data_IF_398477257794
#
_entry.id   IF_398477257794
#
_cell.length_a   1.000
_cell.length_b   1.000
_cell.length_c   1.000
_cell.angle_alpha   90.00
_cell.angle_beta   90.00
_cell.angle_gamma   90.00
#
_symmetry.space_group_name_H-M   'P 1'
#
loop_
_entity.id
_entity.type
_entity.pdbx_description
1 polymer ?
#
# COMPACT_ATOMS: atom_id res chain seq x y z
N UNK A 1 -5.38 -1.79 23.19
CA UNK A 1 -3.98 -3.19 22.04
C UNK A 1 -5.44 -3.29 20.88
N UNK A 2 -4.88 -2.99 19.67
CA UNK A 2 -5.82 -3.21 18.64
C UNK A 2 -5.46 -4.63 17.50
N UNK A 3 -6.68 -5.01 17.30
CA UNK A 3 -5.96 -5.71 16.32
C UNK A 3 -6.89 -6.51 14.80
N UNK A 4 -6.37 -6.37 13.57
CA UNK A 4 -6.95 -6.22 12.48
C UNK A 4 -6.73 -8.08 12.20
N UNK A 5 -7.61 -8.51 11.63
CA UNK A 5 -7.73 -9.74 10.67
C UNK A 5 -8.00 -9.77 9.27
N UNK A 6 -8.24 -10.82 9.08
CA UNK A 6 -8.97 -10.85 7.39
C UNK A 6 -9.51 -12.02 7.29
N UNK A 7 -10.22 -12.66 6.30
CA UNK A 7 -10.63 -14.06 5.97
C UNK A 7 -11.00 -13.65 4.21
N UNK A 8 -11.32 -15.01 3.71
CA UNK A 8 -12.56 -15.14 2.60
C UNK A 8 -13.31 -14.07 2.49
N UNK A 9 -12.87 -12.91 1.63
CA UNK A 9 -13.44 -11.99 0.85
C UNK A 9 -13.87 -10.73 2.17
N UNK A 10 -13.45 -10.91 3.94
CA UNK A 10 -13.84 -9.95 4.80
C UNK A 10 -12.73 -9.74 5.21
N UNK A 11 -12.61 -8.73 6.03
CA UNK A 11 -11.61 -8.04 6.36
C UNK A 11 -12.45 -7.29 8.07
N UNK A 12 -11.71 -8.09 9.02
CA UNK A 12 -12.35 -7.40 10.30
C UNK A 12 -11.19 -6.74 11.12
N UNK A 13 -11.81 -5.41 11.57
CA UNK A 13 -11.26 -5.16 12.28
C UNK A 13 -11.77 -4.81 14.25
N UNK A 14 -11.37 -5.19 14.99
CA UNK A 14 -11.50 -5.45 16.28
C UNK A 14 -10.54 -4.62 17.22
N UNK A 15 -11.53 -3.83 17.96
CA UNK A 15 -10.36 -2.76 18.72
C UNK A 15 -10.47 -2.73 20.25
N UNK A 16 -10.94 -4.02 21.06
CA UNK A 16 -10.90 -4.08 22.46
C UNK A 16 -10.97 -4.97 22.51
N UNK A 17 -9.37 -5.68 22.53
CA UNK A 17 -9.25 -6.99 23.46
C UNK A 17 -8.85 -6.31 24.84
N UNK A 18 -9.94 -6.95 25.85
CA UNK A 18 -10.17 -6.89 27.21
C UNK A 18 -9.20 -6.47 27.84
N UNK A 19 -8.95 -6.17 29.22
CA UNK A 19 -7.36 -5.93 29.86
C UNK A 19 -7.89 -7.51 30.52
N UNK A 20 -6.20 -8.06 30.00
CA UNK A 20 -6.44 -9.46 29.85
C UNK A 20 -5.85 -9.77 31.85
N UNK A 21 -6.84 -10.64 32.29
CA UNK A 21 -6.20 -11.08 33.82
C UNK A 21 -4.94 -11.16 34.20
N UNK A 22 -3.73 -10.67 35.21
CA UNK A 22 -3.08 -11.08 35.49
C UNK A 22 -3.21 -12.42 36.06
N UNK A 23 -4.15 -13.31 36.64
CA UNK A 23 -4.67 -14.50 37.32
C UNK A 23 -4.41 -15.83 35.63
N UNK A 24 -4.76 -16.68 35.81
CA UNK A 24 -5.09 -17.85 34.43
C UNK A 24 -6.35 -18.08 34.63
N UNK A 25 -6.52 -18.25 33.67
CA UNK A 25 -8.06 -18.14 32.87
C UNK A 25 -8.64 -19.55 32.22
N UNK A 26 -9.56 -20.51 32.80
CA UNK A 26 -9.94 -21.65 32.55
C UNK A 26 -10.92 -21.17 30.98
N UNK A 27 -11.39 -20.40 31.04
CA UNK A 27 -11.81 -20.01 29.50
C UNK A 27 -11.72 -18.78 28.98
N UNK A 28 -11.35 -19.02 27.84
CA UNK A 28 -11.64 -17.74 26.93
C UNK A 28 -12.22 -16.72 27.02
N UNK A 29 -12.20 -15.47 26.55
CA UNK A 29 -12.82 -14.33 26.55
C UNK A 29 -13.16 -14.42 24.66
N UNK A 30 -14.55 -14.18 25.03
CA UNK A 30 -15.29 -14.14 23.62
C UNK A 30 -15.66 -13.15 23.04
N UNK A 31 -15.01 -12.60 22.05
CA UNK A 31 -15.50 -11.50 21.26
C UNK A 31 -16.51 -11.36 20.21
N UNK A 32 -17.91 -11.55 19.89
CA UNK A 32 -19.33 -11.77 19.02
C UNK A 32 -18.40 -10.48 18.11
N UNK A 33 -18.56 -9.16 18.21
CA UNK A 33 -18.50 -8.05 16.92
C UNK A 33 -17.17 -7.62 16.74
N UNK A 34 -16.74 -7.51 15.69
CA UNK A 34 -15.80 -6.29 15.67
C UNK A 34 -16.64 -4.86 14.87
N UNK A 35 -15.73 -3.87 16.35
CA UNK A 35 -16.25 -2.52 15.68
C UNK A 35 -16.06 -1.83 14.90
N UNK A 36 -15.57 -2.49 13.64
CA UNK A 36 -15.35 -2.49 12.43
C UNK A 36 -15.15 -3.91 11.05
N UNK A 37 -15.79 -4.03 10.11
CA UNK A 37 -15.68 -5.23 9.49
C UNK A 37 -16.25 -4.46 7.77
N UNK A 38 -15.57 -4.75 6.48
CA UNK A 38 -15.93 -4.40 5.60
C UNK A 38 -15.19 -5.95 4.72
N UNK A 39 -16.13 -6.09 3.51
CA UNK A 39 -15.86 -6.92 2.37
C UNK A 39 -15.65 -6.02 1.03
N UNK A 40 -15.51 -4.62 0.83
CA UNK A 40 -15.74 -3.61 0.14
C UNK A 40 -14.72 -2.99 -0.11
N UNK A 41 -13.64 -3.20 0.21
CA UNK A 41 -12.31 -2.89 -0.18
C UNK A 41 -11.02 -3.47 -1.11
N UNK A 42 -11.41 -4.85 -1.25
CA UNK A 42 -11.35 -6.12 -2.30
C UNK A 42 -12.12 -6.74 -2.78
N UNK A 43 -12.09 -7.27 -4.19
CA UNK A 43 -12.79 -8.02 -5.18
C UNK A 43 -12.77 -9.10 -4.93
N UNK A 44 -11.37 -9.75 -4.23
CA UNK A 44 -10.54 -10.52 -3.97
C UNK A 44 -10.61 -11.46 -2.55
N UNK A 45 -9.84 -12.27 -2.47
CA UNK A 45 -9.94 -12.91 -1.16
C UNK A 45 -8.79 -12.46 -0.07
N UNK A 46 -8.85 -11.74 0.59
CA UNK A 46 -7.42 -11.01 1.36
C UNK A 46 -7.22 -12.15 2.59
N UNK A 47 -5.98 -12.69 2.26
CA UNK A 47 -5.14 -13.78 2.92
C UNK A 47 -4.93 -13.58 4.28
N UNK A 48 -5.67 -14.24 5.24
CA UNK A 48 -5.09 -14.90 6.38
C UNK A 48 -5.60 -16.40 6.80
N UNK A 49 -4.11 -16.77 7.68
CA UNK A 49 -4.01 -17.98 8.48
C UNK A 49 -3.54 -17.82 9.55
N UNK A 50 -4.70 -18.40 10.72
CA UNK A 50 -3.97 -18.63 12.16
C UNK A 50 -3.56 -20.03 12.13
N UNK A 51 -2.56 -20.24 12.42
CA UNK A 51 -1.81 -21.79 12.68
C UNK A 51 -2.87 -22.06 13.53
N UNK A 52 -3.61 -22.73 13.78
CA UNK A 52 -4.32 -23.96 15.22
C UNK A 52 -3.00 -24.70 15.41
N UNK A 53 -2.04 -24.20 16.30
CA UNK A 53 -1.31 -25.57 16.85
C UNK A 53 -1.42 -25.31 18.46
N UNK A 54 -1.93 -26.63 18.61
CA UNK A 54 -2.21 -27.03 20.19
C UNK A 54 -1.53 -27.16 20.84
N UNK A 55 0.15 -26.76 20.50
CA UNK A 55 0.87 -27.22 21.34
C UNK A 55 2.20 -26.26 21.28
N UNK A 56 2.43 -25.99 22.46
CA UNK A 56 3.34 -24.77 23.01
C UNK A 56 3.17 -23.60 22.06
N UNK A 57 3.78 -22.39 23.18
CA UNK A 57 3.60 -20.94 23.38
C UNK A 57 5.24 -20.66 22.43
N UNK A 58 4.27 -20.42 21.43
CA UNK A 58 5.67 -19.77 20.41
C UNK A 58 4.59 -18.52 20.06
N UNK A 59 5.31 -17.33 20.23
CA UNK A 59 4.75 -15.90 19.88
C UNK A 59 3.51 -15.85 18.44
N UNK A 60 2.82 -15.32 18.86
CA UNK A 60 1.43 -15.68 17.31
C UNK A 60 2.28 -14.85 16.05
N UNK A 61 2.78 -15.41 15.08
CA UNK A 61 3.48 -15.30 14.39
C UNK A 61 2.23 -14.76 12.99
N UNK A 62 1.21 -13.72 13.49
CA UNK A 62 0.40 -13.42 12.64
C UNK A 62 0.92 -13.47 11.36
N UNK A 63 0.37 -14.24 10.45
CA UNK A 63 0.82 -13.93 8.81
C UNK A 63 0.04 -13.18 8.25
N UNK A 64 0.19 -11.57 7.97
CA UNK A 64 -0.80 -10.80 7.77
C UNK A 64 -0.74 -10.24 5.95
N UNK A 65 -1.58 -10.52 5.45
CA UNK A 65 -1.98 -9.61 4.08
C UNK A 65 -2.58 -8.18 4.80
N UNK A 66 -3.13 -7.62 5.97
CA UNK A 66 -3.17 -6.77 6.67
C UNK A 66 -2.34 -6.19 7.35
N UNK A 67 -2.06 -5.03 7.31
CA UNK A 67 -1.44 -4.05 8.33
C UNK A 67 -1.13 -2.65 8.53
N UNK A 68 -1.37 -2.07 9.95
CA UNK A 68 -1.68 -0.57 10.09
C UNK A 68 -0.42 -0.16 9.71
N UNK A 69 -0.62 0.63 9.28
CA UNK A 69 0.40 2.27 9.19
C UNK A 69 -0.50 3.33 9.63
N UNK A 70 0.38 3.83 10.94
CA UNK A 70 -0.21 4.61 12.06
C UNK A 70 -1.96 4.14 11.93
N UNK A 71 -2.76 4.86 12.05
CA UNK A 71 -4.50 4.97 11.82
C UNK A 71 -4.56 4.19 10.51
N UNK A 72 -3.91 4.29 9.31
CA UNK A 72 -4.50 3.64 8.13
C UNK A 72 -4.04 2.05 8.25
N UNK A 73 -4.49 1.37 6.86
CA UNK A 73 -4.48 -0.13 6.69
C UNK A 73 -3.95 0.02 5.70
N UNK A 74 -3.13 -0.85 5.42
CA UNK A 74 -2.46 -1.41 4.00
C UNK A 74 -3.10 -2.88 4.27
N UNK A 75 -3.82 -3.39 3.00
CA UNK A 75 -4.03 -4.84 2.51
C UNK A 75 -4.23 -5.17 1.21
N UNK A 76 -4.12 -6.41 0.99
CA UNK A 76 -4.03 -6.96 -0.51
C UNK A 76 -4.94 -7.98 -0.17
N UNK A 77 -5.29 -8.85 -1.60
CA UNK A 77 -6.41 -9.80 -1.81
C UNK A 77 -5.59 -10.18 -3.05
N UNK A 78 -5.61 -11.61 -3.21
CA UNK A 78 -5.82 -12.39 -4.55
C UNK A 78 -6.51 -11.60 -5.62
N UNK A 79 -5.79 -11.90 -6.45
CA UNK A 79 -6.36 -11.33 -8.74
C UNK A 79 -6.35 -9.76 -7.83
N UNK A 80 -6.22 -8.95 -7.13
CA UNK A 80 -5.85 -7.76 -7.07
C UNK A 80 -4.47 -7.45 -7.01
N UNK A 81 -4.38 -7.49 -8.68
CA UNK A 81 -2.95 -7.18 -9.11
C UNK A 81 -1.76 -5.35 -7.91
N UNK A 82 -2.47 -5.42 -6.65
CA UNK A 82 -2.13 -4.32 -5.77
C UNK A 82 -2.60 -4.46 -4.45
N UNK A 83 -1.45 -3.43 -3.54
CA UNK A 83 -1.84 -3.49 -2.04
C UNK A 83 -2.18 -2.02 -2.18
N UNK A 84 -3.73 -2.29 -1.59
CA UNK A 84 -3.98 -1.05 -0.83
C UNK A 84 -3.80 -0.50 0.15
N UNK A 85 -3.66 0.63 -0.02
CA UNK A 85 -3.82 1.75 1.58
C UNK A 85 -5.42 2.28 1.31
N UNK A 86 -5.49 2.18 2.47
CA UNK A 86 -6.62 3.02 2.92
C UNK A 86 -7.27 2.92 4.23
N UNK A 87 -8.04 4.07 4.67
CA UNK A 87 -8.76 4.09 6.51
C UNK A 87 -10.10 3.91 6.65
N UNK A 88 -10.51 3.79 7.49
CA UNK A 88 -11.33 3.72 8.53
C UNK A 88 -11.73 5.20 8.79
N UNK A 89 -12.89 5.43 8.10
CA UNK A 89 -13.84 7.27 8.61
C UNK A 89 -13.75 6.89 10.24
N UNK A 90 -13.71 8.15 10.69
CA UNK A 90 -14.17 8.33 12.31
C UNK A 90 -12.73 7.48 12.91
N UNK A 91 -12.08 6.89 12.69
CA UNK A 91 -11.06 6.17 13.92
C UNK A 91 -9.85 7.09 13.81
N UNK A 92 -9.73 7.69 15.33
CA UNK A 92 -8.33 7.47 15.48
C UNK A 92 -7.96 6.72 16.66
N UNK A 93 -6.51 6.44 17.03
CA UNK A 93 -6.00 5.44 18.11
C UNK A 93 -5.39 6.34 18.96
N UNK A 94 -5.77 7.85 19.07
CA UNK A 94 -5.59 8.86 19.99
C UNK A 94 -7.13 8.53 21.16
N UNK A 95 -7.69 8.55 20.40
CA UNK A 95 -9.49 8.22 21.07
C UNK A 95 -9.72 7.17 22.24
N UNK A 96 -10.31 7.33 22.95
CA UNK A 96 -10.68 6.27 23.99
C UNK A 96 -11.34 4.79 22.85
N UNK A 97 -10.58 3.79 23.39
CA UNK A 97 -11.44 2.69 22.15
C UNK A 97 -13.09 2.62 22.68
N UNK A 98 -13.45 2.20 21.72
CA UNK A 98 -15.12 1.95 21.95
C UNK A 98 -15.15 0.95 22.90
N UNK A 99 -16.49 1.15 23.47
CA UNK A 99 -16.97 -0.04 24.20
C UNK A 99 -17.67 -1.10 23.50
N UNK A 100 -17.33 -2.80 24.64
CA UNK A 100 -18.25 -3.72 23.98
C UNK A 100 -19.61 -4.00 23.43
N UNK A 101 -20.40 -2.95 23.74
CA UNK A 101 -21.83 -2.81 23.06
C UNK A 101 -21.98 -1.49 22.17
N UNK A 102 -20.63 -0.89 21.79
CA UNK A 102 -20.59 -0.20 20.80
C UNK A 102 -20.52 -0.47 19.40
N UNK A 103 -20.34 -2.11 19.44
CA UNK A 103 -20.18 -2.73 18.35
C UNK A 103 -21.43 -3.03 17.21
N UNK A 104 -20.71 -3.38 16.23
CA UNK A 104 -22.56 -2.93 15.11
C UNK A 104 -22.53 -4.19 14.91
N UNK A 105 -23.73 -4.59 15.31
CA UNK A 105 -24.48 -5.80 14.70
C UNK A 105 -24.93 -6.45 13.20
N UNK A 106 -24.75 -7.64 13.00
CA UNK A 106 -25.23 -7.84 11.50
C UNK A 106 -26.08 -7.05 10.44
N UNK A 107 -27.05 -6.49 11.44
CA UNK A 107 -28.42 -6.10 11.45
C UNK A 107 -28.06 -4.31 10.66
N UNK A 108 -26.79 -4.06 11.74
CA UNK A 108 -26.68 -2.27 11.09
C UNK A 108 -25.58 -2.50 9.55
N UNK A 109 -26.16 -3.07 8.47
CA UNK A 109 -24.90 -3.28 7.16
C UNK A 109 -25.50 -2.32 6.43
N UNK A 110 -24.70 -1.43 6.14
CA UNK A 110 -24.48 -0.44 4.85
C UNK A 110 -24.55 -1.26 3.47
N UNK A 111 -24.96 -1.19 2.59
CA UNK A 111 -24.82 -1.58 1.29
C UNK A 111 -24.21 -0.08 0.86
N UNK A 112 -22.61 -0.07 0.40
CA UNK A 112 -22.07 0.55 0.02
C UNK A 112 -22.02 0.72 -1.16
N UNK A 113 -23.22 1.39 -1.81
CA UNK A 113 -23.49 1.45 -3.38
C UNK A 113 -23.03 2.25 -4.19
N UNK A 114 -21.76 3.01 -3.67
CA UNK A 114 -21.16 3.93 -4.59
C UNK A 114 -20.06 3.91 -5.33
N UNK A 115 -19.76 2.37 -5.71
CA UNK A 115 -18.53 2.06 -5.90
C UNK A 115 -19.16 0.57 -7.12
N UNK A 116 -20.71 0.65 -7.39
CA UNK A 116 -20.69 -1.07 -8.35
C UNK A 116 -20.67 -2.15 -7.86
N UNK A 117 -19.90 -2.15 -6.57
CA UNK A 117 -19.67 -4.06 -6.44
C UNK A 117 -20.35 -4.15 -5.15
N UNK A 118 -21.45 -5.00 -4.55
CA UNK A 118 -22.50 -5.12 -3.43
C UNK A 118 -21.31 -5.96 -2.10
N UNK A 119 -20.22 -4.88 -1.97
CA UNK A 119 -19.84 -5.05 -0.69
C UNK A 119 -20.39 -4.45 0.35
N UNK A 120 -20.11 -5.13 1.65
CA UNK A 120 -21.05 -4.69 2.74
C UNK A 120 -19.90 -3.93 4.08
N UNK A 121 -20.23 -2.80 4.70
CA UNK A 121 -19.77 -2.09 5.78
C UNK A 121 -20.33 -2.04 7.01
N UNK A 122 -19.27 -2.48 8.10
CA UNK A 122 -20.16 -1.47 9.17
C UNK A 122 -19.35 -1.08 10.22
N UNK A 123 -19.34 0.08 11.21
CA UNK A 123 -18.37 0.66 11.30
C UNK A 123 -18.84 1.16 13.09
N UNK A 124 -18.66 1.31 13.91
CA UNK A 124 -18.86 1.99 15.37
C UNK A 124 -18.18 3.16 15.33
N UNK A 125 -17.60 3.51 14.60
CA UNK A 125 -17.15 4.97 14.13
C UNK A 125 -17.53 6.39 13.38
N UNK A 126 -18.34 5.86 12.75
CA UNK A 126 -19.62 6.89 11.84
C UNK A 126 -20.50 6.46 12.61
N UNK A 127 -21.35 7.58 12.75
CA UNK A 127 -23.12 7.36 12.91
C UNK A 127 -23.59 7.19 11.19
N UNK A 128 -24.32 5.94 11.77
CA UNK A 128 -25.21 5.18 10.21
C UNK A 128 -26.06 6.12 9.68
N UNK A 129 -26.40 7.10 10.89
CA UNK A 129 -27.86 8.07 10.82
C UNK A 129 -27.92 9.58 10.15
N UNK A 130 -26.60 9.95 9.27
CA UNK A 130 -26.56 11.08 9.11
C UNK A 130 -27.18 11.15 7.41
N UNK A 131 -27.90 12.33 7.24
CA UNK A 131 -28.51 12.66 5.93
C UNK A 131 -27.81 12.65 4.84
N UNK A 132 -27.57 11.80 4.09
CA UNK A 132 -26.35 11.00 3.16
C UNK A 132 -25.15 9.96 3.84
N UNK A 133 -25.63 8.81 3.41
CA UNK A 133 -24.76 7.79 3.85
C UNK A 133 -23.50 7.79 3.90
N UNK A 134 -22.63 8.08 5.09
CA UNK A 134 -21.40 8.58 5.37
C UNK A 134 -20.46 7.60 5.08
N UNK A 135 -19.23 7.77 4.07
CA UNK A 135 -18.43 6.86 3.97
C UNK A 135 -17.83 6.30 5.00
N UNK A 136 -17.86 4.54 4.81
CA UNK A 136 -17.39 4.04 6.53
C UNK A 136 -15.72 4.20 6.52
N UNK A 137 -15.35 3.64 5.14
CA UNK A 137 -14.13 3.76 4.68
C UNK A 137 -13.64 4.64 3.67
N UNK A 138 -12.19 4.74 3.08
CA UNK A 138 -11.36 5.68 2.10
C UNK A 138 -10.76 4.89 1.48
N UNK A 139 -10.79 4.59 0.00
CA UNK A 139 -8.84 4.67 -0.47
C UNK A 139 -8.20 5.49 -0.70
N UNK A 140 -6.87 5.25 -0.09
CA UNK A 140 -5.85 6.04 -0.28
C UNK A 140 -4.56 5.95 -1.74
N UNK A 141 -4.59 5.12 -1.38
CA UNK A 141 -3.12 4.86 -2.60
C UNK A 141 -3.58 3.68 -2.91
N UNK A 142 -3.12 2.57 -4.07
CA UNK A 142 -2.70 1.57 -4.56
C UNK A 142 -1.43 1.07 -5.03
N UNK A 143 -0.40 0.35 -4.63
CA UNK A 143 0.98 -0.17 -4.61
C UNK A 143 0.75 -1.42 -6.16
N UNK A 144 1.36 -1.29 -7.01
CA UNK A 144 1.18 -1.77 -8.60
C UNK A 144 1.86 -3.08 -8.56
N UNK A 145 0.99 -4.42 -7.91
CA UNK A 145 1.78 -5.50 -7.82
C UNK A 145 1.55 -6.80 -8.73
N UNK A 146 2.15 -6.20 -10.02
CA UNK A 146 2.06 -7.31 -11.20
C UNK A 146 2.09 -8.59 -11.35
N UNK A 147 1.51 -9.54 -12.07
CA UNK A 147 1.77 -10.79 -11.96
C UNK A 147 1.90 -11.50 -10.76
N UNK A 148 0.83 -11.67 -10.46
CA UNK A 148 0.35 -12.47 -8.91
C UNK A 148 -0.80 -13.50 -9.71
N UNK A 149 -1.47 -12.83 -10.33
CA UNK A 149 -2.56 -14.03 -10.72
C UNK A 149 -3.40 -14.19 -9.63
N UNK A 150 -3.73 -16.05 -9.97
CA UNK A 150 -4.23 -17.00 -8.81
C UNK A 150 -3.57 -16.77 -7.45
N UNK A 151 -2.13 -16.58 -7.43
CA UNK A 151 -1.83 -16.95 -6.29
C UNK A 151 -1.75 -15.99 -5.04
N UNK A 152 -2.68 -16.98 -3.98
CA UNK A 152 -2.81 -16.39 -2.79
C UNK A 152 -1.51 -16.55 -1.71
N UNK A 153 -1.42 -16.50 -0.50
CA UNK A 153 -0.47 -16.33 0.59
C UNK A 153 0.64 -15.36 0.16
N UNK A 154 0.92 -14.42 -0.18
CA UNK A 154 2.02 -13.82 -0.64
C UNK A 154 1.92 -12.99 0.14
N UNK A 155 2.67 -11.84 0.99
CA UNK A 155 2.94 -11.10 1.86
C UNK A 155 3.20 -10.16 1.90
N UNK A 156 3.38 -8.74 2.08
CA UNK A 156 4.30 -7.54 1.70
C UNK A 156 4.50 -7.03 3.64
N UNK A 157 5.48 -6.75 3.38
CA UNK A 157 6.41 -5.73 5.16
C UNK A 157 6.27 -4.78 4.44
N UNK A 158 5.89 -3.65 5.12
CA UNK A 158 6.06 -2.39 6.07
C UNK A 158 7.54 -2.37 6.78
N UNK A 159 8.53 -1.66 6.61
CA UNK A 159 9.63 -0.91 7.16
C UNK A 159 9.16 0.33 7.94
N UNK A 160 8.86 0.17 9.04
CA UNK A 160 8.12 1.54 9.51
C UNK A 160 8.78 1.48 10.69
N UNK A 161 10.37 2.38 11.36
CA UNK A 161 10.48 2.32 12.54
C UNK A 161 11.16 3.97 12.54
N UNK A 162 10.78 4.88 13.78
CA UNK A 162 11.03 6.46 13.77
C UNK A 162 12.16 6.17 13.23
N UNK A 163 12.73 7.45 12.83
CA UNK A 163 13.49 8.44 12.54
C UNK A 163 14.69 7.88 11.21
N UNK A 164 14.03 6.64 10.56
CA UNK A 164 13.62 6.03 9.13
C UNK A 164 13.10 6.25 7.90
N UNK A 165 13.01 6.11 7.20
CA UNK A 165 12.25 5.94 6.19
C UNK A 165 11.16 4.55 5.83
N UNK A 166 9.86 5.34 6.12
CA UNK A 166 8.99 3.53 5.91
C UNK A 166 8.82 3.11 4.39
N UNK A 167 9.24 2.32 4.39
CA UNK A 167 9.63 1.40 3.08
C UNK A 167 8.99 -0.17 2.54
N UNK A 168 7.77 -0.31 1.87
CA UNK A 168 7.41 -1.04 1.42
C UNK A 168 7.85 -2.07 0.46
N UNK A 169 7.94 -3.36 0.93
CA UNK A 169 8.57 -4.53 0.36
C UNK A 169 7.31 -5.61 -0.30
N UNK A 170 7.57 -6.05 -1.32
CA UNK A 170 6.79 -6.95 -1.48
C UNK A 170 7.23 -7.84 -2.95
N UNK A 171 7.41 -9.22 -2.71
CA UNK A 171 7.52 -9.76 -4.02
C UNK A 171 6.15 -10.85 -4.71
N UNK A 172 5.96 -10.28 -6.20
CA UNK A 172 5.29 -11.53 -7.04
C UNK A 172 5.22 -12.72 -6.91
N UNK A 173 4.21 -13.35 -7.73
CA UNK A 173 4.46 -14.69 -8.09
C UNK A 173 5.83 -14.86 -9.08
N UNK A 174 6.17 -14.34 -9.89
CA UNK A 174 7.12 -13.83 -11.33
C UNK A 174 8.67 -13.74 -10.58
N UNK A 175 8.79 -13.53 -8.97
CA UNK A 175 10.06 -13.60 -8.97
C UNK A 175 10.52 -12.25 -8.68
N UNK A 176 9.88 -10.99 -9.23
CA UNK A 176 9.83 -9.35 -8.81
C UNK A 176 9.97 -9.29 -7.68
N UNK A 177 10.45 -8.36 -6.78
CA UNK A 177 10.67 -7.89 -5.75
C UNK A 177 10.58 -6.66 -5.70
N UNK A 178 9.68 -5.61 -5.25
CA UNK A 178 9.33 -4.26 -5.47
C UNK A 178 9.14 -3.76 -3.95
N UNK A 179 9.87 -2.63 -4.12
CA UNK A 179 9.97 -1.50 -2.66
C UNK A 179 9.60 -0.09 -3.51
N UNK A 180 8.45 0.47 -2.35
CA UNK A 180 7.93 1.59 -2.37
C UNK A 180 8.41 2.88 -1.30
N UNK A 181 9.15 3.35 -1.38
CA UNK A 181 9.87 4.58 -0.16
C UNK A 181 8.61 5.41 0.04
N UNK A 182 7.93 5.55 1.09
CA UNK A 182 6.79 6.58 1.36
C UNK A 182 7.65 7.77 1.37
N UNK A 183 8.49 8.41 2.18
CA UNK A 183 9.32 9.62 1.71
C UNK A 183 9.63 10.39 0.61
N UNK A 184 9.20 9.49 -0.52
CA UNK A 184 9.34 9.87 -1.75
C UNK A 184 8.09 10.30 -2.21
N UNK A 185 6.83 9.70 -1.72
CA UNK A 185 5.77 10.14 -2.12
C UNK A 185 5.49 11.71 -1.85
N UNK A 186 5.58 12.33 -0.37
CA UNK A 186 5.12 13.32 0.02
C UNK A 186 6.46 14.58 -0.65
N UNK A 187 7.79 14.04 -0.42
CA UNK A 187 8.79 14.34 -1.02
C UNK A 187 8.52 15.07 -2.40
N UNK A 188 7.86 14.54 -3.64
CA UNK A 188 7.81 14.45 -4.77
C UNK A 188 6.29 15.47 -4.93
N UNK A 189 5.43 15.53 -3.76
CA UNK A 189 4.57 16.62 -3.64
C UNK A 189 4.94 18.17 -3.98
N UNK A 190 6.14 18.13 -3.05
CA UNK A 190 6.51 18.95 -2.33
C UNK A 190 7.43 19.66 -3.88
N UNK A 191 7.89 19.15 -4.34
CA UNK A 191 8.82 19.03 -5.81
C UNK A 191 7.86 19.80 -6.88
N UNK A 192 6.75 18.89 -6.49
CA UNK A 192 5.36 19.53 -7.86
C UNK A 192 5.22 20.78 -7.38
N UNK A 193 4.59 21.03 -6.45
CA UNK A 193 4.13 22.24 -5.79
C UNK A 193 5.39 23.54 -5.84
N UNK A 194 6.38 23.04 -6.17
CA UNK A 194 7.73 24.51 -5.95
C UNK A 194 7.69 24.64 -7.58
N UNK A 195 7.55 23.27 -8.40
CA UNK A 195 7.73 23.39 -9.84
C UNK A 195 6.31 24.04 -10.70
N UNK A 196 5.12 23.97 -10.37
CA UNK A 196 3.89 24.62 -10.49
C UNK A 196 3.83 26.02 -9.92
N UNK A 197 4.68 26.95 -8.60
CA UNK A 197 4.85 28.07 -8.44
C UNK A 197 5.62 28.46 -8.63
N UNK A 198 6.81 28.35 -9.24
CA UNK A 198 7.98 28.89 -9.64
C UNK A 198 7.58 29.71 -11.19
N UNK A 199 6.88 30.45 -10.69
CA UNK A 199 7.16 31.87 -11.75
C UNK A 199 7.34 32.99 -11.62
N UNK A 200 8.63 32.97 -10.78
CA UNK A 200 8.55 34.59 -9.75
C UNK A 200 10.48 34.03 -9.35
N UNK A 201 10.79 32.92 -9.22
CA UNK A 201 12.59 32.47 -8.82
C UNK A 201 13.39 32.15 -9.49
N UNK A 202 14.30 32.82 -10.11
CA UNK A 202 15.71 32.08 -10.90
C UNK A 202 16.41 31.15 -9.97
N UNK A 203 16.12 30.96 -9.30
CA UNK A 203 17.12 29.81 -7.72
C UNK A 203 17.11 28.54 -8.74
N UNK A 204 18.13 28.09 -8.88
CA UNK A 204 18.29 26.78 -9.82
C UNK A 204 18.11 25.63 -8.83
N UNK A 205 16.79 25.06 -8.67
CA UNK A 205 16.40 23.93 -7.51
C UNK A 205 16.68 22.99 -8.24
N UNK A 206 17.91 22.29 -7.21
CA UNK A 206 18.31 20.71 -7.77
C UNK A 206 17.14 19.87 -7.51
N UNK A 207 16.76 19.19 -8.39
CA UNK A 207 15.92 18.18 -8.08
C UNK A 207 16.54 17.18 -7.31
N UNK A 208 16.00 16.32 -6.67
CA UNK A 208 16.39 14.89 -5.66
C UNK A 208 17.16 14.16 -6.63
N UNK A 209 18.40 13.55 -6.36
CA UNK A 209 18.81 12.79 -7.33
C UNK A 209 18.14 11.20 -7.80
N UNK A 210 17.01 10.61 -6.90
CA UNK A 210 16.20 9.99 -7.06
C UNK A 210 15.54 10.10 -7.92
N UNK A 211 15.05 11.13 -8.41
CA UNK A 211 13.81 11.69 -9.64
C UNK A 211 14.30 12.10 -10.49
N UNK A 212 14.71 10.95 -11.45
CA UNK A 212 15.88 11.06 -12.63
C UNK A 212 14.95 11.18 -14.01
N UNK A 213 15.06 12.12 -14.60
CA UNK A 213 14.61 11.97 -16.28
C UNK A 213 14.89 10.54 -17.09
N UNK A 214 13.98 10.49 -17.84
CA UNK A 214 14.17 9.57 -18.67
C UNK A 214 14.85 10.04 -20.21
N UNK A 215 15.93 9.10 -19.87
CA UNK A 215 16.86 9.49 -21.15
C UNK A 215 16.78 8.59 -22.46
N UNK A 216 16.18 9.68 -23.50
CA UNK A 216 15.98 8.85 -24.26
C UNK A 216 17.37 8.36 -25.03
N UNK A 217 17.36 6.74 -25.30
CA UNK A 217 18.20 6.25 -26.06
C UNK A 217 18.46 6.96 -27.71
N UNK A 218 19.65 7.65 -27.88
CA UNK A 218 19.29 8.03 -29.18
C UNK A 218 20.02 6.79 -29.92
N UNK A 219 18.66 6.30 -30.63
CA UNK A 219 19.31 5.12 -31.81
C UNK A 219 20.08 6.18 -32.95
N UNK A 220 21.28 5.99 -32.97
CA UNK A 220 22.79 6.37 -33.91
C UNK A 220 21.82 5.41 -34.70
N UNK A 221 21.55 6.25 -36.17
CA UNK A 221 21.16 5.60 -37.44
C UNK A 221 19.84 5.43 -38.05
N UNK A 222 19.36 6.34 -38.83
CA UNK A 222 18.45 5.77 -39.70
C UNK A 222 17.81 7.16 -39.92
N UNK A 223 17.76 7.46 -41.30
CA UNK A 223 17.40 8.61 -41.77
C UNK A 223 16.12 8.46 -42.55
N UNK A 224 14.70 8.10 -41.54
CA UNK A 224 13.47 8.60 -42.42
C UNK A 224 12.62 9.52 -42.27
N UNK A 225 12.77 9.88 -43.67
CA UNK A 225 11.62 11.02 -43.56
C UNK A 225 10.31 10.59 -43.81
N UNK A 226 9.17 10.60 -42.98
CA UNK A 226 8.07 10.46 -43.27
C UNK A 226 7.51 11.76 -43.51
N UNK A 227 6.97 11.88 -44.93
CA UNK A 227 5.87 13.17 -45.45
C UNK A 227 4.46 12.35 -45.17
N UNK A 228 4.00 13.26 -44.32
CA UNK A 228 1.94 13.04 -44.28
C UNK A 228 1.60 13.94 -43.44
N UNK A 229 1.03 15.01 -43.66
CA UNK A 229 0.20 16.15 -42.65
C UNK A 229 -0.95 15.15 -42.35
N UNK A 230 -1.84 14.94 -41.09
CA UNK A 230 -3.21 14.91 -40.63
C UNK A 230 -3.15 15.30 -39.11
N UNK A 231 -4.09 15.87 -38.91
CA UNK A 231 -4.34 16.94 -37.98
C UNK A 231 -4.89 16.36 -36.53
N UNK A 232 -4.45 17.45 -35.92
CA UNK A 232 -5.14 17.17 -34.26
C UNK A 232 -4.68 15.86 -32.91
N UNK A 233 -3.84 16.78 -32.13
CA UNK A 233 -4.07 17.02 -31.01
C UNK A 233 -3.43 18.17 -30.20
N UNK A 234 -3.65 19.30 -29.72
CA UNK A 234 -3.03 20.23 -29.01
C UNK A 234 -2.31 19.50 -28.07
N UNK A 235 -0.77 19.50 -27.99
CA UNK A 235 0.25 19.12 -26.95
C UNK A 235 -0.26 19.87 -26.09
N UNK A 236 -0.21 19.30 -24.64
CA UNK A 236 0.29 19.46 -23.19
C UNK A 236 1.21 20.11 -23.43
N UNK A 237 1.45 21.73 -23.29
CA UNK A 237 2.54 22.12 -23.04
C UNK A 237 3.33 21.93 -21.76
N UNK A 238 4.52 21.11 -22.50
CA UNK A 238 5.70 20.95 -21.61
C UNK A 238 5.92 22.11 -20.24
N UNK A 239 5.85 21.67 -18.87
CA UNK A 239 6.22 22.55 -17.78
C UNK A 239 7.62 22.63 -18.25
N UNK A 240 7.88 23.88 -18.49
CA UNK A 240 9.54 24.23 -18.34
C UNK A 240 9.54 25.10 -17.13
N UNK A 241 10.90 24.41 -16.86
CA UNK A 241 11.41 24.52 -15.30
C UNK A 241 13.07 24.88 -15.34
N UNK A 242 13.28 26.12 -15.53
CA UNK A 242 15.05 26.11 -14.97
C UNK A 242 15.84 25.22 -16.05
N UNK A 243 15.01 26.08 -17.35
CA UNK A 243 16.25 25.62 -18.59
C UNK A 243 16.53 24.20 -18.68
N UNK A 244 15.49 23.23 -17.98
CA UNK A 244 15.70 21.69 -18.29
C UNK A 244 14.33 21.06 -18.91
N UNK A 245 14.24 21.53 -19.95
CA UNK A 245 12.65 20.78 -21.02
C UNK A 245 12.72 19.35 -20.12
N UNK A 246 11.48 19.58 -19.12
CA UNK A 246 11.14 17.79 -18.58
C UNK A 246 10.04 17.56 -19.62
N UNK A 247 10.57 16.28 -20.41
CA UNK A 247 9.66 15.67 -21.31
C UNK A 247 8.80 15.16 -21.42
N UNK A 248 7.60 15.05 -21.96
CA UNK A 248 6.34 14.56 -21.53
C UNK A 248 6.51 12.88 -20.67
N UNK A 249 7.28 12.44 -20.98
CA UNK A 249 7.74 10.68 -21.11
C UNK A 249 8.37 10.89 -19.29
N UNK A 250 9.15 11.90 -19.13
CA UNK A 250 9.75 11.80 -17.79
C UNK A 250 8.92 12.25 -16.45
N UNK A 251 7.85 13.13 -16.95
CA UNK A 251 6.93 13.72 -16.29
C UNK A 251 5.66 12.67 -15.78
N UNK A 252 5.17 11.78 -16.79
CA UNK A 252 4.60 10.13 -16.98
C UNK A 252 5.17 9.69 -16.44
N UNK A 253 6.51 8.94 -16.81
CA UNK A 253 7.06 8.41 -15.51
C UNK A 253 7.50 8.64 -13.99
N UNK A 254 7.39 9.62 -13.92
CA UNK A 254 7.22 10.06 -12.47
C UNK A 254 6.32 10.29 -12.03
N UNK A 255 4.67 10.31 -12.73
CA UNK A 255 3.20 10.57 -12.24
C UNK A 255 3.20 9.11 -11.62
N UNK A 256 3.83 8.55 -12.91
CA UNK A 256 3.21 6.57 -12.67
C UNK A 256 3.92 6.06 -11.16
N UNK A 257 4.82 6.57 -11.02
CA UNK A 257 5.92 6.28 -9.35
C UNK A 257 5.18 7.07 -8.37
N UNK A 258 4.53 8.02 -8.22
CA UNK A 258 5.01 9.25 -7.00
C UNK A 258 3.34 9.71 -6.77
N UNK A 259 2.98 9.81 -8.04
CA UNK A 259 1.86 11.15 -7.86
C UNK A 259 1.13 9.91 -7.03
N UNK A 260 0.04 10.98 -6.01
CA UNK A 260 -0.63 10.61 -5.13
C UNK A 260 -2.33 11.41 -5.53
N UNK A 261 -2.35 11.82 -6.69
CA UNK A 261 -3.57 12.48 -6.82
C UNK A 261 -4.97 11.84 -7.40
N UNK A 262 -4.91 10.48 -7.91
CA UNK A 262 -5.86 9.48 -8.28
C UNK A 262 -5.32 8.03 -7.50
N UNK A 263 -6.12 7.78 -6.38
CA UNK A 263 -6.53 7.01 -5.95
C UNK A 263 -6.70 5.47 -6.08
N UNK A 264 -7.15 5.74 -7.53
CA UNK A 264 -7.60 4.49 -8.35
C UNK A 264 -6.43 3.94 -8.64
N UNK A 265 -5.70 4.80 -9.84
CA UNK A 265 -4.35 4.56 -10.07
C UNK A 265 -3.06 4.09 -9.22
N UNK A 266 -3.00 2.60 -10.23
CA UNK A 266 -1.73 1.91 -8.83
C UNK A 266 -0.25 2.62 -9.30
N UNK A 267 0.17 3.00 -8.06
CA UNK A 267 1.61 3.29 -7.93
C UNK A 267 3.13 2.23 -8.75
N UNK A 268 3.30 2.45 -9.48
CA UNK A 268 4.51 1.64 -9.84
C UNK A 268 5.84 1.75 -9.11
N UNK A 269 6.24 0.57 -8.88
CA UNK A 269 7.31 0.85 -7.73
C UNK A 269 8.92 1.67 -8.22
N UNK A 270 9.31 1.73 -6.67
CA UNK A 270 10.41 2.50 -6.82
C UNK A 270 11.62 2.03 -6.96
N UNK A 271 11.82 0.88 -7.07
CA UNK A 271 12.26 -0.18 -7.26
C UNK A 271 12.45 -1.54 -7.12
N UNK A 272 12.71 -2.01 -8.36
CA UNK A 272 12.45 -3.53 -8.81
C UNK A 272 13.63 -4.46 -8.72
N UNK A 273 13.53 -5.79 -8.09
CA UNK A 273 15.07 -6.41 -8.27
C UNK A 273 14.18 -7.70 -8.44
N UNK A 274 14.90 -8.55 -9.37
CA UNK A 274 14.33 -10.11 -10.04
C UNK A 274 15.47 -10.97 -9.34
N UNK A 275 14.62 -11.85 -8.61
CA UNK A 275 14.88 -13.43 -8.49
C UNK A 275 15.81 -14.07 -9.59
N UNK A 276 17.08 -14.57 -9.16
CA UNK A 276 17.42 -15.17 -10.54
C UNK A 276 16.84 -16.54 -11.14
N UNK A 277 15.98 -16.91 -10.40
CA UNK A 277 15.08 -18.15 -10.84
C UNK A 277 13.64 -17.73 -10.65
N UNK A 278 13.17 -18.66 -11.19
CA UNK A 278 11.46 -18.79 -11.10
C UNK A 278 11.02 -18.50 -9.30
N UNK A 279 10.68 -17.67 -9.00
CA UNK A 279 9.97 -17.64 -7.35
C UNK A 279 9.41 -17.12 -7.19
N UNK A 280 8.39 -17.61 -5.86
CA UNK A 280 7.41 -17.01 -5.53
C UNK A 280 7.19 -16.79 -4.65
N UNK A 281 7.49 -15.30 -4.13
CA UNK A 281 6.84 -14.74 -3.00
C UNK A 281 6.15 -15.22 -1.40
N UNK A 282 6.59 -15.40 -0.88
CA UNK A 282 5.82 -15.70 0.35
C UNK A 282 5.82 -14.77 1.67
N UNK A 283 6.50 -14.39 1.96
CA UNK A 283 6.94 -13.33 3.14
C UNK A 283 8.43 -12.64 3.30
N UNK A 284 8.21 -11.39 3.52
CA UNK A 284 8.98 -10.08 3.78
C UNK A 284 9.44 -10.02 5.12
N UNK A 285 10.77 -9.83 5.25
CA UNK A 285 10.77 -9.38 6.70
C UNK A 285 12.40 -8.27 6.67
N UNK A 286 11.94 -7.59 7.50
CA UNK A 286 12.96 -6.63 7.35
C UNK A 286 13.83 -6.58 8.99
N UNK A 287 15.03 -6.02 8.69
CA UNK A 287 16.38 -5.77 10.20
C UNK A 287 15.79 -4.92 10.58
N UNK A 288 15.68 -4.69 12.37
CA UNK A 288 15.44 -3.51 12.62
C UNK A 288 16.31 -2.51 12.61
N UNK A 289 17.32 -2.50 11.96
CA UNK A 289 18.31 -1.22 11.00
C UNK A 289 17.31 -0.92 9.89
N UNK A 290 16.60 -1.64 8.86
CA UNK A 290 16.31 -1.97 7.69
C UNK A 290 17.13 -1.87 6.60
N UNK A 291 18.87 -2.32 7.41
CA UNK A 291 19.76 -2.37 6.63
C UNK A 291 20.01 -3.74 5.58
N UNK A 292 19.02 -4.42 6.16
CA UNK A 292 18.80 -6.14 5.51
C UNK A 292 17.17 -6.09 5.30
N UNK A 293 16.82 -6.60 4.00
CA UNK A 293 15.38 -7.06 3.67
C UNK A 293 15.18 -8.73 3.27
N UNK A 294 14.85 -9.39 3.45
CA UNK A 294 14.36 -11.11 3.57
C UNK A 294 13.68 -11.32 2.96
N UNK A 295 13.55 -11.76 1.64
CA UNK A 295 12.22 -12.74 1.04
C UNK A 295 12.43 -13.76 1.38
N UNK A 296 11.07 -14.87 1.71
CA UNK A 296 11.36 -16.17 1.07
C UNK A 296 10.10 -16.39 0.89
N UNK A 297 10.10 -17.97 0.05
CA UNK A 297 8.98 -18.36 -0.73
C UNK A 297 10.19 -19.85 -1.36
N UNK A 298 9.48 -20.65 -0.91
CA UNK A 298 9.43 -22.38 -1.77
C UNK A 298 10.71 -22.63 -1.21
N UNK A 299 11.84 -22.95 -1.07
CA UNK A 299 12.61 -24.04 -0.60
C UNK A 299 13.62 -22.47 -1.01
N UNK A 300 13.54 -21.38 -0.96
CA UNK A 300 14.54 -20.38 -1.39
C UNK A 300 14.33 -18.80 -0.20
N UNK A 301 15.72 -18.33 0.04
CA UNK A 301 15.86 -17.18 0.73
C UNK A 301 16.31 -16.32 0.27
N UNK A 302 16.16 -15.00 -0.23
CA UNK A 302 16.56 -13.98 -0.79
C UNK A 302 17.11 -12.87 0.31
N UNK A 303 17.88 -12.38 0.17
CA UNK A 303 18.93 -11.40 1.02
C UNK A 303 19.19 -10.26 0.43
N UNK A 304 18.55 -9.15 0.55
CA UNK A 304 18.76 -7.53 0.07
C UNK A 304 19.43 -7.00 1.35
N UNK A 305 20.50 -6.61 0.89
CA UNK A 305 21.40 -5.41 1.71
C UNK A 305 21.57 -3.81 1.29
N UNK A 306 21.03 -2.79 2.07
CA UNK A 306 21.33 -1.33 1.67
C UNK A 306 22.63 -1.15 2.22
N UNK A 307 23.08 0.19 2.10
CA UNK A 307 24.11 1.33 3.08
C UNK A 307 25.52 -0.05 3.63
N UNK A 308 25.39 -0.68 2.61
CA UNK A 308 26.56 -1.37 2.53
C UNK A 308 27.91 -0.78 2.05
N UNK A 309 28.93 -0.96 3.33
CA UNK A 309 30.12 0.16 3.20
C UNK A 309 30.83 -0.83 1.98
N UNK A 310 31.79 0.41 1.21
CA UNK A 310 32.29 -0.74 -0.29
C UNK A 310 33.28 -1.09 0.53
N UNK A 311 33.59 -2.42 0.57
CA UNK A 311 35.17 -2.61 0.60
C UNK A 311 36.19 -2.67 -0.20
#
# INVERSE_FOLDING_TARGET
>A
MYSISSGPMLIHLQWTVPSLPTHAIDTPFQVHYPHFSTTAVHSGIVDWWVPISRERAVPVLILRSVSFYGDQVLSRACYDNAIVLWRIEGFSSTDPPPRYSEAPTPQAVISSSSEGQGGFTRSAFVPAISPGIPTQYTRLLEFHTPRCAEQFFMRFKLHHVPGQHAVLAFCNAAGSIFFWDFTRLTAYREVMERLCNSRQDKTTEQLPSWLRSVRRKSEAGGRFTPKNKAASASPVQGCSVNGRNISSETMESWTTRYSMEDPQRPLLAHKTVSAPDKFVGRQVGWSPGGEWCVVVGGSVVLMLKRWAMKS
#
